data_IF_970277436525
#
_entry.id   IF_970277436525
#
_cell.length_a   1.000
_cell.length_b   1.000
_cell.length_c   1.000
_cell.angle_alpha   90.00
_cell.angle_beta   90.00
_cell.angle_gamma   90.00
#
_symmetry.space_group_name_H-M   'P 1'
#
loop_
_entity.id
_entity.type
_entity.pdbx_description
1 polymer ?
#
# COMPACT_ATOMS: atom_id res chain seq x y z
N UNK A 1 -96.35 -4.54 -69.53
CA UNK A 1 -98.25 -4.84 -69.60
C UNK A 1 -99.04 -5.87 -69.86
N UNK A 2 -98.35 -6.96 -68.39
CA UNK A 2 -99.06 -8.32 -69.00
C UNK A 2 -99.40 -9.26 -68.12
N UNK A 3 -99.40 -8.61 -66.93
CA UNK A 3 -99.99 -9.41 -65.77
C UNK A 3 -101.38 -9.45 -65.21
N UNK A 4 -102.15 -8.29 -65.34
CA UNK A 4 -103.43 -7.55 -64.63
C UNK A 4 -104.42 -8.64 -64.72
N UNK A 5 -104.56 -9.29 -65.77
CA UNK A 5 -105.71 -10.30 -66.01
C UNK A 5 -105.39 -11.68 -65.50
N UNK A 6 -104.05 -12.29 -65.47
CA UNK A 6 -104.34 -14.03 -65.25
C UNK A 6 -105.06 -13.87 -63.44
N UNK A 7 -104.53 -12.63 -62.85
CA UNK A 7 -105.19 -12.97 -60.99
C UNK A 7 -106.61 -12.95 -60.93
N UNK A 8 -107.42 -12.59 -61.98
CA UNK A 8 -108.48 -12.30 -61.45
C UNK A 8 -109.79 -13.87 -62.21
N UNK A 9 -109.02 -14.02 -62.67
CA UNK A 9 -109.44 -15.92 -62.88
C UNK A 9 -109.19 -17.02 -61.78
N UNK A 10 -107.99 -16.83 -61.77
CA UNK A 10 -107.48 -17.60 -60.37
C UNK A 10 -107.96 -17.05 -59.26
N UNK A 11 -108.62 -16.62 -58.51
CA UNK A 11 -109.05 -16.16 -57.41
C UNK A 11 -110.84 -16.77 -57.25
N UNK A 12 -110.90 -17.12 -58.36
CA UNK A 12 -112.32 -18.09 -58.22
C UNK A 12 -112.29 -19.52 -58.34
N UNK A 13 -111.19 -19.60 -58.38
CA UNK A 13 -111.19 -21.17 -58.52
C UNK A 13 -110.70 -21.89 -57.02
N UNK A 14 -110.62 -21.12 -55.97
CA UNK A 14 -109.85 -21.33 -54.83
C UNK A 14 -111.60 -21.06 -54.05
N UNK A 15 -112.93 -21.01 -54.38
CA UNK A 15 -114.15 -21.00 -54.04
C UNK A 15 -114.65 -22.44 -54.14
N UNK A 16 -114.46 -22.80 -55.18
CA UNK A 16 -114.95 -24.18 -55.93
C UNK A 16 -114.87 -24.84 -54.55
N UNK A 17 -115.80 -26.24 -55.07
CA UNK A 17 -115.45 -27.56 -54.16
C UNK A 17 -114.44 -28.29 -55.02
N UNK A 18 -113.55 -28.76 -54.77
CA UNK A 18 -111.80 -29.14 -55.18
C UNK A 18 -112.42 -30.62 -55.70
N UNK A 19 -111.85 -30.99 -56.72
CA UNK A 19 -112.09 -31.76 -57.55
C UNK A 19 -111.70 -33.46 -56.72
N UNK A 20 -112.43 -34.33 -56.55
CA UNK A 20 -112.08 -35.55 -55.87
C UNK A 20 -113.22 -35.48 -54.87
N UNK A 21 -113.93 -34.64 -54.80
CA UNK A 21 -114.54 -34.84 -52.86
C UNK A 21 -115.59 -35.64 -53.34
N UNK A 22 -115.82 -36.28 -52.43
CA UNK A 22 -117.18 -36.83 -52.54
C UNK A 22 -118.32 -35.69 -51.97
N UNK A 23 -119.61 -35.59 -52.58
CA UNK A 23 -120.86 -34.93 -52.35
C UNK A 23 -121.97 -35.88 -52.36
N UNK A 24 -123.19 -35.66 -51.61
CA UNK A 24 -124.52 -36.11 -51.23
C UNK A 24 -125.07 -35.52 -52.25
N UNK A 25 -125.88 -36.49 -53.41
CA UNK A 25 -127.13 -35.97 -54.43
C UNK A 25 -127.96 -36.05 -54.04
N UNK A 26 -129.58 -35.67 -54.40
CA UNK A 26 -130.76 -35.97 -54.35
C UNK A 26 -131.74 -35.13 -55.54
N UNK A 27 -132.54 -35.94 -55.98
CA UNK A 27 -133.53 -35.79 -57.01
C UNK A 27 -134.32 -35.51 -57.02
N UNK A 28 -134.78 -34.19 -56.84
CA UNK A 28 -135.78 -33.30 -55.93
C UNK A 28 -136.01 -33.31 -54.81
N UNK A 29 -136.17 -31.88 -54.25
CA UNK A 29 -135.88 -32.16 -52.74
C UNK A 29 -136.67 -32.92 -51.61
N UNK A 30 -137.52 -33.06 -52.07
CA UNK A 30 -138.66 -34.48 -51.17
C UNK A 30 -138.76 -35.89 -51.62
N UNK A 31 -137.78 -36.39 -52.95
CA UNK A 31 -137.85 -37.82 -53.02
C UNK A 31 -136.90 -38.30 -51.52
N UNK A 32 -136.79 -39.76 -51.50
CA UNK A 32 -136.05 -40.37 -51.05
C UNK A 32 -134.79 -41.07 -52.00
N UNK A 33 -134.70 -41.09 -52.88
CA UNK A 33 -134.00 -41.28 -54.07
C UNK A 33 -132.82 -39.69 -54.45
N UNK A 34 -131.70 -40.27 -53.33
CA UNK A 34 -130.55 -39.60 -53.11
C UNK A 34 -129.10 -40.99 -53.35
N UNK A 35 -127.97 -40.32 -53.39
CA UNK A 35 -126.84 -41.56 -53.55
C UNK A 35 -125.76 -40.34 -53.28
N UNK A 36 -124.48 -41.05 -53.17
CA UNK A 36 -122.83 -40.15 -52.88
C UNK A 36 -122.74 -40.32 -54.36
N UNK A 37 -121.63 -39.27 -54.86
CA UNK A 37 -121.05 -39.06 -55.91
C UNK A 37 -119.48 -38.46 -55.69
N UNK A 38 -118.73 -38.77 -56.47
CA UNK A 38 -117.82 -38.38 -56.32
C UNK A 38 -117.58 -36.74 -57.53
N UNK A 39 -117.33 -35.86 -56.90
CA UNK A 39 -117.28 -35.07 -58.20
C UNK A 39 -115.47 -34.99 -59.00
N UNK A 40 -115.41 -35.31 -60.26
CA UNK A 40 -114.43 -35.22 -61.18
C UNK A 40 -113.67 -34.30 -61.98
N UNK A 41 -114.90 -33.50 -62.30
CA UNK A 41 -114.80 -32.13 -62.68
C UNK A 41 -115.47 -30.99 -62.39
N UNK A 42 -115.36 -29.60 -62.52
CA UNK A 42 -116.41 -28.68 -61.98
C UNK A 42 -115.69 -27.56 -62.67
N UNK A 43 -116.62 -26.91 -63.65
CA UNK A 43 -116.72 -25.73 -64.16
C UNK A 43 -117.78 -24.30 -63.62
N UNK A 44 -117.83 -23.51 -64.41
CA UNK A 44 -118.78 -22.42 -64.05
C UNK A 44 -120.13 -22.70 -64.68
N UNK A 45 -120.50 -23.75 -65.49
CA UNK A 45 -121.41 -23.88 -66.02
C UNK A 45 -122.23 -25.53 -65.82
N UNK A 46 -120.96 -26.06 -65.21
CA UNK A 46 -121.58 -27.68 -64.84
C UNK A 46 -120.54 -28.43 -63.89
N UNK A 47 -121.03 -29.61 -63.94
CA UNK A 47 -120.10 -30.88 -63.17
C UNK A 47 -120.46 -31.89 -63.62
N UNK A 48 -118.98 -32.67 -63.52
CA UNK A 48 -118.78 -34.05 -63.84
C UNK A 48 -119.29 -34.58 -62.31
N UNK A 49 -120.02 -35.60 -62.25
CA UNK A 49 -119.91 -36.50 -61.47
C UNK A 49 -120.01 -37.99 -61.64
N UNK A 50 -119.16 -38.59 -60.92
CA UNK A 50 -119.12 -40.21 -60.68
C UNK A 50 -119.90 -41.10 -59.64
N UNK A 51 -120.54 -41.97 -59.95
CA UNK A 51 -121.66 -42.51 -59.07
C UNK A 51 -121.41 -44.01 -59.26
N UNK A 52 -121.75 -44.68 -58.33
CA UNK A 52 -121.97 -46.34 -58.36
C UNK A 52 -123.41 -46.70 -58.25
N UNK A 53 -124.28 -45.84 -58.56
CA UNK A 53 -125.89 -46.01 -58.66
C UNK A 53 -126.15 -45.89 -59.75
N UNK A 54 -126.94 -46.51 -60.69
CA UNK A 54 -127.50 -46.59 -61.91
C UNK A 54 -128.89 -45.42 -62.15
N UNK A 55 -128.91 -44.45 -62.26
CA UNK A 55 -129.69 -43.34 -62.37
C UNK A 55 -130.86 -43.59 -63.60
N UNK A 56 -131.99 -43.65 -63.85
CA UNK A 56 -132.57 -43.39 -64.64
C UNK A 56 -133.72 -42.28 -65.08
N UNK A 57 -132.63 -41.13 -65.00
CA UNK A 57 -132.83 -40.23 -64.73
C UNK A 57 -133.94 -39.67 -66.42
N UNK A 58 -135.40 -39.61 -66.06
CA UNK A 58 -135.98 -38.19 -66.99
C UNK A 58 -135.24 -37.30 -67.42
N UNK A 59 -135.18 -36.91 -68.59
CA UNK A 59 -134.46 -35.40 -69.31
C UNK A 59 -134.71 -34.25 -68.67
N UNK A 60 -135.64 -34.12 -67.25
CA UNK A 60 -135.74 -32.70 -66.94
C UNK A 60 -135.67 -33.06 -65.17
N UNK A 61 -134.85 -34.57 -65.40
CA UNK A 61 -134.96 -34.23 -63.13
C UNK A 61 -133.55 -33.16 -62.67
N UNK A 62 -134.09 -32.62 -61.82
CA UNK A 62 -133.19 -31.60 -61.05
C UNK A 62 -132.73 -31.87 -59.73
N UNK A 63 -131.55 -32.02 -60.18
CA UNK A 63 -130.55 -32.95 -58.59
C UNK A 63 -130.15 -31.58 -57.58
N UNK A 64 -130.13 -31.49 -56.19
CA UNK A 64 -129.97 -30.81 -55.30
C UNK A 64 -128.80 -31.63 -54.46
N UNK A 65 -127.66 -30.50 -54.03
CA UNK A 65 -126.22 -31.28 -53.90
C UNK A 65 -126.47 -30.96 -52.52
N UNK A 66 -126.63 -31.74 -51.13
CA UNK A 66 -126.27 -31.47 -50.20
C UNK A 66 -125.05 -30.97 -49.77
N UNK A 67 -124.19 -30.41 -49.49
CA UNK A 67 -123.28 -29.80 -48.48
C UNK A 67 -123.21 -30.46 -47.49
N UNK A 68 -122.02 -31.56 -47.43
CA UNK A 68 -122.77 -31.74 -46.03
C UNK A 68 -122.40 -31.00 -44.64
N UNK A 69 -123.62 -30.95 -44.21
CA UNK A 69 -123.97 -30.02 -42.89
C UNK A 69 -122.87 -30.01 -42.04
N UNK A 70 -121.84 -28.92 -41.65
CA UNK A 70 -121.04 -29.13 -41.18
C UNK A 70 -119.09 -28.87 -41.28
N UNK A 71 -119.27 -28.58 -42.83
CA UNK A 71 -117.66 -28.15 -43.34
C UNK A 71 -118.21 -27.07 -44.45
N UNK A 72 -117.47 -26.14 -43.87
CA UNK A 72 -117.63 -24.94 -44.57
C UNK A 72 -117.03 -24.87 -45.69
N UNK A 73 -116.26 -25.27 -46.47
CA UNK A 73 -115.72 -25.83 -47.73
C UNK A 73 -116.53 -26.09 -48.60
N UNK A 74 -117.23 -25.53 -49.42
CA UNK A 74 -118.07 -25.83 -51.37
C UNK A 74 -119.26 -25.72 -51.22
N UNK A 75 -120.14 -24.80 -51.69
CA UNK A 75 -121.72 -25.37 -52.31
C UNK A 75 -121.47 -25.20 -53.67
N UNK A 76 -122.58 -26.62 -53.72
CA UNK A 76 -122.57 -26.53 -55.50
C UNK A 76 -123.59 -26.28 -55.40
N UNK A 77 -124.03 -25.14 -56.69
CA UNK A 77 -125.34 -24.85 -57.62
C UNK A 77 -126.34 -26.26 -57.94
N UNK A 78 -127.57 -26.46 -58.00
CA UNK A 78 -128.78 -26.90 -58.60
C UNK A 78 -128.13 -27.08 -59.61
N UNK A 79 -128.75 -28.88 -60.17
CA UNK A 79 -128.30 -28.64 -61.63
C UNK A 79 -129.00 -30.26 -62.57
N UNK A 80 -129.12 -29.82 -63.69
CA UNK A 80 -130.11 -30.56 -64.16
C UNK A 80 -128.65 -31.79 -65.26
N UNK A 81 -128.99 -33.09 -65.38
CA UNK A 81 -128.26 -33.96 -65.86
C UNK A 81 -128.54 -33.43 -67.55
N UNK A 82 -127.11 -33.48 -68.16
CA UNK A 82 -127.65 -33.20 -69.54
C UNK A 82 -126.79 -34.42 -70.17
N UNK A 83 -125.96 -35.27 -69.63
CA UNK A 83 -125.11 -36.17 -69.85
C UNK A 83 -124.98 -37.40 -69.13
N UNK A 84 -124.99 -38.56 -69.56
CA UNK A 84 -124.82 -40.13 -68.98
C UNK A 84 -123.70 -40.71 -69.93
N UNK A 85 -123.13 -41.44 -69.06
CA UNK A 85 -122.12 -42.75 -69.85
C UNK A 85 -121.64 -43.35 -68.95
N UNK A 86 -121.92 -44.59 -69.15
CA UNK A 86 -121.45 -46.01 -68.24
C UNK A 86 -119.47 -46.09 -68.12
N UNK A 87 -118.68 -46.20 -67.33
CA UNK A 87 -117.81 -46.30 -66.98
C UNK A 87 -116.50 -47.74 -66.54
N UNK A 88 -116.76 -48.21 -67.45
CA UNK A 88 -115.50 -49.67 -66.86
C UNK A 88 -116.47 -50.79 -67.23
N UNK A 89 -115.46 -52.10 -67.86
CA UNK A 89 -116.61 -53.25 -67.39
C UNK A 89 -116.59 -54.02 -66.70
N UNK A 90 -115.39 -53.71 -65.26
CA UNK A 90 -115.41 -54.75 -64.52
C UNK A 90 -116.06 -53.75 -63.32
N UNK A 91 -116.24 -52.68 -62.69
CA UNK A 91 -117.54 -51.92 -61.58
C UNK A 91 -118.13 -51.59 -62.16
N UNK A 92 -119.29 -51.70 -62.33
CA UNK A 92 -120.68 -51.19 -62.78
C UNK A 92 -120.14 -49.13 -61.99
N UNK A 93 -119.66 -48.22 -62.62
CA UNK A 93 -119.68 -47.08 -62.13
C UNK A 93 -120.36 -46.59 -63.47
N UNK A 94 -121.08 -44.77 -62.85
CA UNK A 94 -121.81 -44.14 -64.03
C UNK A 94 -121.58 -42.68 -64.10
N UNK A 95 -120.93 -42.01 -65.22
CA UNK A 95 -120.56 -40.75 -65.14
C UNK A 95 -121.92 -39.76 -65.38
N UNK A 96 -121.90 -38.51 -64.90
CA UNK A 96 -123.10 -37.66 -64.78
C UNK A 96 -122.74 -36.11 -65.06
N UNK A 97 -122.91 -36.15 -66.83
CA UNK A 97 -122.84 -34.88 -66.79
C UNK A 97 -123.72 -33.51 -66.44
N UNK A 98 -123.46 -32.71 -65.56
CA UNK A 98 -124.73 -32.09 -64.82
C UNK A 98 -124.02 -30.26 -65.10
N UNK A 99 -125.18 -29.93 -65.52
CA UNK A 99 -125.28 -28.38 -66.32
C UNK A 99 -125.80 -27.67 -64.80
N UNK A 100 -125.23 -26.60 -64.48
CA UNK A 100 -125.79 -25.82 -63.45
C UNK A 100 -126.81 -24.83 -63.96
N UNK A 101 -128.06 -24.83 -62.99
CA UNK A 101 -128.85 -24.03 -63.34
C UNK A 101 -128.84 -22.57 -62.88
N UNK A 102 -129.13 -21.51 -62.55
CA UNK A 102 -128.50 -20.17 -62.84
C UNK A 102 -129.34 -19.87 -60.90
N UNK A 103 -128.41 -19.72 -59.89
CA UNK A 103 -128.52 -19.39 -58.75
C UNK A 103 -128.82 -18.55 -58.27
N UNK A 104 -130.16 -18.65 -57.34
CA UNK A 104 -130.50 -17.55 -56.47
C UNK A 104 -129.83 -16.17 -56.11
N UNK A 105 -130.32 -15.14 -55.85
CA UNK A 105 -129.52 -13.91 -55.37
C UNK A 105 -128.99 -13.78 -54.04
N UNK A 106 -129.19 -14.62 -53.32
CA UNK A 106 -128.86 -15.00 -51.83
C UNK A 106 -127.20 -15.74 -51.84
N UNK A 107 -126.90 -16.23 -52.92
CA UNK A 107 -125.92 -17.01 -53.28
C UNK A 107 -124.71 -15.72 -53.51
N UNK A 108 -124.79 -14.77 -54.25
CA UNK A 108 -124.24 -13.65 -54.96
C UNK A 108 -124.00 -12.82 -53.42
N UNK A 109 -124.86 -12.57 -52.49
CA UNK A 109 -124.30 -11.71 -51.13
C UNK A 109 -123.26 -12.42 -50.07
N UNK A 110 -123.76 -13.74 -50.49
CA UNK A 110 -122.17 -14.39 -49.07
C UNK A 110 -121.43 -14.62 -49.68
N UNK A 111 -120.90 -14.57 -51.42
CA UNK A 111 -119.74 -14.63 -51.91
C UNK A 111 -119.56 -13.67 -51.82
N UNK A 112 -119.26 -12.45 -51.68
CA UNK A 112 -119.10 -11.00 -52.13
C UNK A 112 -118.87 -10.56 -50.58
N UNK A 113 -119.78 -10.87 -49.43
CA UNK A 113 -119.16 -11.11 -48.17
C UNK A 113 -117.79 -11.67 -47.55
N UNK A 114 -117.67 -12.88 -48.57
CA UNK A 114 -116.25 -13.64 -48.25
C UNK A 114 -115.18 -13.01 -48.61
N UNK A 115 -115.19 -12.60 -49.96
CA UNK A 115 -113.83 -11.88 -50.73
C UNK A 115 -113.90 -10.31 -49.93
N UNK A 116 -114.50 -9.84 -49.78
CA UNK A 116 -113.62 -8.77 -48.25
C UNK A 116 -113.31 -9.00 -47.19
N UNK A 117 -113.77 -10.40 -46.53
CA UNK A 117 -112.84 -10.53 -45.71
C UNK A 117 -111.45 -11.42 -45.92
N UNK A 118 -111.55 -11.57 -47.23
CA UNK A 118 -110.48 -12.05 -47.60
C UNK A 118 -108.96 -11.48 -48.17
N UNK A 119 -109.56 -9.98 -48.56
CA UNK A 119 -108.73 -8.88 -48.95
C UNK A 119 -108.43 -8.34 -47.49
N UNK A 120 -109.32 -8.15 -46.59
CA UNK A 120 -108.61 -7.55 -45.33
C UNK A 120 -107.87 -8.40 -44.41
N UNK A 121 -107.34 -9.57 -44.52
CA UNK A 121 -106.35 -10.41 -44.37
C UNK A 121 -105.27 -10.15 -44.86
N UNK A 122 -105.13 -9.98 -46.66
CA UNK A 122 -104.35 -9.65 -47.01
C UNK A 122 -103.62 -8.57 -47.22
N UNK A 123 -104.32 -7.17 -46.69
CA UNK A 123 -103.90 -5.93 -46.70
C UNK A 123 -103.25 -5.68 -44.96
N UNK A 124 -103.92 -6.50 -44.13
CA UNK A 124 -103.18 -5.94 -43.00
C UNK A 124 -101.70 -6.64 -42.54
N UNK A 125 -101.43 -8.22 -43.71
CA UNK A 125 -100.13 -8.77 -43.65
C UNK A 125 -99.29 -8.17 -44.72
N UNK A 126 -99.57 -6.93 -45.43
CA UNK A 126 -98.70 -6.30 -45.66
C UNK A 126 -98.84 -4.46 -45.16
N UNK A 127 -99.41 -4.58 -44.05
CA UNK A 127 -99.10 -3.15 -43.31
C UNK A 127 -97.77 -3.69 -42.00
N UNK A 128 -98.01 -4.92 -41.77
CA UNK A 128 -96.86 -5.85 -40.87
C UNK A 128 -95.43 -5.91 -41.23
N UNK A 129 -95.54 -6.13 -42.98
CA UNK A 129 -93.88 -5.84 -43.13
C UNK A 129 -93.66 -4.57 -43.54
N UNK A 130 -94.38 -3.79 -43.89
CA UNK A 130 -94.11 -2.23 -44.00
C UNK A 130 -93.08 -1.50 -42.57
N UNK A 131 -93.70 -2.35 -41.24
CA UNK A 131 -93.79 -1.86 -39.96
C UNK A 131 -92.49 -2.63 -39.41
N UNK A 132 -92.09 -3.91 -39.86
CA UNK A 132 -91.18 -4.83 -39.93
C UNK A 132 -89.58 -4.13 -40.74
N UNK A 133 -89.62 -3.42 -41.92
CA UNK A 133 -88.84 -2.79 -42.54
C UNK A 133 -88.15 -1.69 -41.94
N UNK A 134 -89.11 -0.63 -41.76
CA UNK A 134 -89.07 0.51 -40.34
C UNK A 134 -88.05 0.15 -39.67
N UNK A 135 -88.49 -0.60 -38.75
CA UNK A 135 -87.91 -0.74 -37.43
C UNK A 135 -86.28 -1.43 -37.70
N UNK A 136 -86.61 -2.47 -38.70
CA UNK A 136 -85.24 -2.86 -39.35
C UNK A 136 -84.51 -1.80 -39.50
N UNK A 137 -84.61 -0.78 -40.29
CA UNK A 137 -83.65 0.34 -40.68
C UNK A 137 -83.37 1.15 -39.46
N UNK A 138 -84.44 1.54 -38.55
CA UNK A 138 -84.16 2.08 -36.87
C UNK A 138 -82.81 1.42 -36.20
N UNK A 139 -83.40 -0.41 -36.33
CA UNK A 139 -82.32 -0.94 -35.49
C UNK A 139 -80.63 -0.80 -36.08
N UNK A 140 -80.92 -1.08 -37.77
CA UNK A 140 -79.03 -0.59 -38.65
C UNK A 140 -78.65 0.76 -37.92
N UNK A 141 -79.64 2.03 -38.41
CA UNK A 141 -79.01 3.20 -37.79
C UNK A 141 -78.62 3.36 -36.43
N UNK A 142 -79.28 2.78 -35.67
CA UNK A 142 -78.86 2.54 -33.75
C UNK A 142 -77.27 2.12 -33.88
N UNK A 143 -77.41 0.82 -34.86
CA UNK A 143 -75.91 -0.18 -34.52
C UNK A 143 -75.38 0.97 -35.20
N UNK A 144 -75.29 1.34 -36.62
CA UNK A 144 -74.14 2.24 -36.94
C UNK A 144 -73.63 3.47 -35.95
N UNK A 145 -74.92 4.34 -35.28
CA UNK A 145 -74.50 5.37 -34.40
C UNK A 145 -73.78 4.85 -33.20
N UNK A 146 -74.27 3.67 -32.91
CA UNK A 146 -73.97 3.38 -31.52
C UNK A 146 -72.12 2.95 -32.05
N UNK A 147 -71.78 2.06 -33.11
CA UNK A 147 -70.07 1.68 -33.56
C UNK A 147 -69.48 3.06 -33.79
N UNK A 148 -69.97 4.18 -34.07
CA UNK A 148 -69.30 5.33 -34.42
C UNK A 148 -69.20 6.51 -32.54
N UNK A 149 -70.23 6.16 -32.33
CA UNK A 149 -69.82 6.43 -30.76
C UNK A 149 -68.87 5.55 -29.97
N UNK A 150 -68.85 4.36 -30.16
CA UNK A 150 -67.99 3.45 -29.73
C UNK A 150 -66.52 3.71 -30.32
N UNK A 151 -66.47 3.83 -31.32
CA UNK A 151 -65.32 3.86 -32.14
C UNK A 151 -64.36 5.67 -31.60
N UNK A 152 -65.21 6.61 -31.45
CA UNK A 152 -65.20 7.75 -30.91
C UNK A 152 -64.46 7.69 -29.29
N UNK A 153 -65.24 7.14 -28.60
CA UNK A 153 -64.68 6.62 -27.17
C UNK A 153 -62.97 5.65 -27.43
N UNK A 154 -62.92 4.77 -27.85
CA UNK A 154 -61.95 3.86 -27.90
C UNK A 154 -61.09 4.73 -28.32
N UNK A 155 -61.22 5.93 -30.00
CA UNK A 155 -60.10 6.80 -29.76
C UNK A 155 -59.08 7.67 -28.93
N UNK A 156 -60.54 8.13 -28.34
CA UNK A 156 -60.26 9.03 -26.77
C UNK A 156 -58.97 8.29 -25.90
N UNK A 157 -59.62 7.24 -25.57
CA UNK A 157 -58.70 5.95 -24.82
C UNK A 157 -57.28 5.81 -25.39
N UNK A 158 -57.18 5.07 -26.40
CA UNK A 158 -56.06 5.14 -27.27
C UNK A 158 -55.18 6.57 -27.25
N UNK A 159 -55.87 7.38 -27.47
CA UNK A 159 -54.55 8.91 -27.37
C UNK A 159 -54.64 8.97 -26.16
N UNK A 160 -55.38 9.13 -25.14
CA UNK A 160 -54.75 9.13 -23.60
C UNK A 160 -53.84 8.05 -22.96
N UNK A 161 -53.74 6.85 -23.40
CA UNK A 161 -53.12 5.54 -23.16
C UNK A 161 -51.46 6.18 -24.34
N UNK A 162 -51.87 6.39 -25.59
CA UNK A 162 -50.72 6.54 -25.91
C UNK A 162 -49.89 7.90 -25.71
N UNK A 163 -50.27 8.89 -24.87
CA UNK A 163 -49.63 10.13 -24.26
C UNK A 163 -49.31 9.70 -23.31
N UNK A 164 -50.12 8.88 -22.34
CA UNK A 164 -49.40 8.44 -21.18
C UNK A 164 -48.36 7.94 -20.77
N UNK A 165 -47.99 6.61 -22.11
CA UNK A 165 -46.95 5.59 -22.40
C UNK A 165 -45.66 6.90 -23.15
N UNK A 166 -46.18 8.06 -23.92
CA UNK A 166 -45.31 8.48 -24.30
C UNK A 166 -44.36 9.31 -22.64
N UNK A 167 -45.22 9.92 -22.03
CA UNK A 167 -44.57 10.21 -20.54
C UNK A 167 -43.80 9.66 -19.83
N UNK A 168 -44.73 8.77 -19.70
CA UNK A 168 -43.81 7.15 -18.91
C UNK A 168 -42.04 7.07 -19.79
N UNK A 169 -41.82 6.73 -20.75
CA UNK A 169 -41.53 6.65 -21.55
C UNK A 169 -40.21 8.06 -21.28
N UNK A 170 -40.91 9.10 -21.60
CA UNK A 170 -39.66 10.28 -21.13
C UNK A 170 -39.25 10.20 -19.73
N UNK A 171 -39.66 9.96 -18.52
CA UNK A 171 -39.87 9.15 -17.25
C UNK A 171 -38.43 8.49 -17.33
N UNK A 172 -39.00 7.45 -18.16
CA UNK A 172 -37.74 6.64 -18.32
C UNK A 172 -36.28 6.79 -18.67
N UNK A 173 -36.45 7.57 -19.90
CA UNK A 173 -35.17 8.26 -20.19
C UNK A 173 -34.68 9.36 -19.75
N UNK A 174 -35.07 10.26 -18.51
CA UNK A 174 -34.46 11.42 -17.49
C UNK A 174 -34.21 9.98 -16.57
N UNK A 175 -34.88 8.88 -15.92
CA UNK A 175 -34.01 8.32 -14.68
C UNK A 175 -33.02 7.40 -15.19
N UNK A 176 -32.97 7.20 -16.31
CA UNK A 176 -31.56 6.61 -17.23
C UNK A 176 -30.84 7.28 -17.26
N UNK A 177 -31.00 8.64 -17.70
CA UNK A 177 -29.79 9.95 -17.73
C UNK A 177 -29.07 10.19 -16.61
N UNK A 178 -30.38 10.37 -15.51
CA UNK A 178 -30.18 10.38 -13.85
C UNK A 178 -29.10 9.81 -13.39
N UNK A 179 -29.14 8.20 -13.76
CA UNK A 179 -28.60 6.79 -13.17
C UNK A 179 -27.17 6.92 -14.20
N UNK A 180 -27.26 7.34 -15.60
CA UNK A 180 -25.61 7.45 -15.99
C UNK A 180 -25.08 8.05 -15.57
N UNK A 181 -25.80 9.43 -15.17
CA UNK A 181 -24.98 10.69 -14.64
C UNK A 181 -24.21 10.61 -13.23
N UNK A 182 -25.43 9.52 -12.31
CA UNK A 182 -24.73 9.71 -11.24
C UNK A 182 -23.52 8.71 -11.45
N UNK A 183 -23.89 7.19 -11.94
CA UNK A 183 -22.68 6.54 -12.44
C UNK A 183 -21.26 7.03 -12.72
N UNK A 184 -21.40 8.08 -13.43
CA UNK A 184 -20.36 8.28 -13.83
C UNK A 184 -19.54 9.51 -13.06
N UNK A 185 -20.46 10.18 -11.61
CA UNK A 185 -20.11 10.83 -10.73
C UNK A 185 -19.66 10.25 -9.80
N UNK A 186 -20.00 8.69 -9.36
CA UNK A 186 -19.09 8.04 -8.33
C UNK A 186 -17.81 7.12 -9.34
N UNK A 187 -18.01 6.77 -10.34
CA UNK A 187 -17.03 6.30 -10.92
C UNK A 187 -15.31 7.07 -10.90
N UNK A 188 -15.89 8.92 -10.75
CA UNK A 188 -15.14 10.15 -10.87
C UNK A 188 -14.65 9.99 -9.56
N UNK A 189 -15.65 9.97 -8.12
CA UNK A 189 -14.93 9.73 -7.12
C UNK A 189 -14.40 8.84 -6.64
N UNK A 190 -14.87 7.38 -6.70
CA UNK A 190 -13.66 6.31 -6.54
C UNK A 190 -12.12 6.40 -7.44
N UNK A 191 -12.76 6.89 -8.70
CA UNK A 191 -10.52 7.23 -9.47
C UNK A 191 -10.15 8.03 -8.45
N UNK A 192 -10.75 9.43 -7.96
CA UNK A 192 -10.01 10.65 -7.14
C UNK A 192 -9.73 9.61 -5.49
N UNK A 193 -10.52 9.05 -4.74
CA UNK A 193 -9.85 8.68 -3.70
C UNK A 193 -9.21 7.19 -4.21
N UNK A 194 -8.86 6.52 -5.03
CA UNK A 194 -7.98 5.60 -5.09
C UNK A 194 -6.73 6.35 -5.71
N UNK A 195 -6.51 7.56 -6.24
CA UNK A 195 -4.97 7.74 -6.39
C UNK A 195 -4.92 8.74 -4.85
N UNK A 196 -5.52 9.09 -4.06
CA UNK A 196 -5.69 9.71 -2.82
C UNK A 196 -4.58 8.53 -2.26
N UNK A 197 -5.90 7.36 -2.17
CA UNK A 197 -4.87 6.03 -1.64
C UNK A 197 -3.49 5.52 -1.90
N UNK A 198 -3.10 5.47 -3.25
CA UNK A 198 -1.82 5.27 -3.48
C UNK A 198 -0.89 6.45 -3.20
N UNK A 199 -1.35 7.74 -3.04
CA UNK A 199 -0.47 9.31 -2.38
C UNK A 199 -0.28 9.03 -1.32
N UNK A 200 -1.11 8.60 -0.45
CA UNK A 200 -0.78 8.38 1.07
C UNK A 200 0.08 6.86 1.76
N UNK A 201 -0.16 5.99 0.68
CA UNK A 201 0.91 4.36 0.73
C UNK A 201 1.95 4.94 -0.20
N UNK A 202 2.28 6.10 -0.80
CA UNK A 202 3.94 6.59 -0.91
C UNK A 202 4.29 6.84 0.08
N UNK A 203 3.67 7.87 0.60
CA UNK A 203 3.92 8.61 1.85
C UNK A 203 3.93 8.09 2.83
N UNK A 204 3.33 7.00 3.18
CA UNK A 204 3.76 5.62 4.00
C UNK A 204 5.27 5.26 3.82
N UNK A 205 5.01 4.65 2.82
CA UNK A 205 6.47 3.80 2.42
C UNK A 205 8.15 4.82 2.13
N UNK A 206 7.57 6.20 2.45
CA UNK A 206 8.59 7.07 2.33
C UNK A 206 8.72 7.21 4.20
N UNK A 207 7.96 7.08 4.96
CA UNK A 207 7.79 7.45 6.20
C UNK A 207 8.67 6.38 6.72
N UNK A 208 8.47 4.99 6.19
CA UNK A 208 8.82 3.80 6.81
C UNK A 208 10.81 3.97 6.82
N UNK A 209 11.09 4.23 5.71
CA UNK A 209 12.26 4.31 4.77
C UNK A 209 12.92 5.56 5.88
N UNK A 210 12.39 6.30 5.99
CA UNK A 210 13.18 7.47 6.72
C UNK A 210 13.18 7.03 8.22
N UNK A 211 12.33 6.39 8.77
CA UNK A 211 12.54 5.89 10.06
C UNK A 211 13.49 4.70 10.38
N UNK A 212 13.39 3.64 9.13
CA UNK A 212 14.74 2.99 9.28
C UNK A 212 16.02 3.86 8.78
N UNK A 213 15.83 4.54 8.64
CA UNK A 213 17.39 5.83 8.26
C UNK A 213 17.62 6.21 9.82
N UNK A 214 16.65 6.52 10.46
CA UNK A 214 17.20 7.09 12.00
C UNK A 214 17.00 6.38 12.75
N UNK A 215 16.68 5.07 12.45
CA UNK A 215 16.73 3.81 13.41
C UNK A 215 18.79 3.61 13.13
N UNK A 216 18.85 3.37 12.35
CA UNK A 216 20.46 3.21 11.84
C UNK A 216 21.43 4.26 12.32
N UNK A 217 21.21 5.85 12.15
CA UNK A 217 22.06 6.37 12.63
C UNK A 217 21.55 6.63 14.14
N UNK A 218 20.72 5.99 14.90
CA UNK A 218 20.73 5.59 15.99
C UNK A 218 21.60 4.96 16.86
N UNK A 219 21.55 3.45 15.92
CA UNK A 219 22.27 2.57 16.33
C UNK A 219 23.90 3.04 16.02
N UNK A 220 24.32 3.78 14.83
CA UNK A 220 25.55 4.11 14.44
C UNK A 220 26.23 5.30 15.94
N UNK A 221 24.75 6.23 16.10
CA UNK A 221 25.31 7.23 17.70
C UNK A 221 25.56 6.60 18.78
N UNK A 222 25.18 5.00 19.40
CA UNK A 222 25.50 4.11 19.73
C UNK A 222 26.47 3.56 20.35
N UNK A 223 27.05 3.13 18.68
CA UNK A 223 27.91 2.81 18.61
C UNK A 223 29.25 3.66 18.77
N UNK A 224 29.04 4.66 18.08
CA UNK A 224 29.78 6.10 18.62
C UNK A 224 30.32 6.23 20.19
N UNK A 225 29.19 6.34 20.85
CA UNK A 225 29.03 6.57 22.35
C UNK A 225 29.56 5.49 23.24
N UNK A 226 29.62 4.16 22.63
CA UNK A 226 30.23 3.16 23.30
C UNK A 226 31.76 3.07 22.99
N UNK A 227 31.89 3.84 21.80
CA UNK A 227 33.92 3.79 21.53
C UNK A 227 34.44 4.83 22.74
N UNK A 228 33.61 5.88 22.22
CA UNK A 228 33.62 7.36 23.16
C UNK A 228 34.00 6.77 25.14
N UNK A 229 32.87 6.42 25.60
CA UNK A 229 33.07 5.81 26.60
C UNK A 229 34.06 4.98 27.42
N UNK A 230 34.27 3.69 26.41
CA UNK A 230 35.73 3.00 25.73
C UNK A 230 37.00 3.75 26.33
N UNK A 231 36.98 4.44 25.06
CA UNK A 231 38.20 6.01 25.45
C UNK A 231 38.28 6.59 26.71
N UNK A 232 37.18 6.90 26.80
CA UNK A 232 37.39 7.81 28.63
C UNK A 232 37.99 6.80 29.52
N UNK A 233 37.13 5.55 29.52
CA UNK A 233 37.56 4.90 30.24
C UNK A 233 39.41 4.59 30.56
N UNK A 234 39.49 4.17 29.33
CA UNK A 234 41.05 4.16 28.82
C UNK A 234 42.32 5.17 29.32
N UNK A 235 41.39 6.61 29.30
CA UNK A 235 41.95 7.97 29.62
C UNK A 235 41.87 7.81 31.17
N UNK A 236 40.79 7.78 31.52
CA UNK A 236 40.71 7.25 33.25
C UNK A 236 41.54 6.70 33.91
N UNK A 237 42.07 5.47 33.37
CA UNK A 237 42.98 4.18 33.45
C UNK A 237 44.67 5.11 33.79
N UNK A 238 44.81 5.61 32.24
CA UNK A 238 46.09 6.14 32.02
C UNK A 238 46.42 7.15 33.06
N UNK A 239 45.41 8.24 33.18
CA UNK A 239 45.90 9.31 34.14
C UNK A 239 45.73 8.40 35.49
N UNK A 240 45.55 7.25 35.99
CA UNK A 240 45.72 7.06 37.25
C UNK A 240 47.07 5.90 37.23
N UNK A 241 47.29 5.68 36.13
CA UNK A 241 48.70 5.50 35.90
C UNK A 241 49.73 6.33 36.16
N UNK A 242 49.67 7.42 35.62
CA UNK A 242 50.52 8.91 35.61
C UNK A 242 50.30 9.11 36.76
N UNK A 243 48.95 9.05 37.59
CA UNK A 243 49.45 9.96 39.18
C UNK A 243 50.38 8.96 40.15
N UNK A 244 50.36 7.42 39.69
CA UNK A 244 50.46 6.73 40.30
C UNK A 244 52.49 6.34 39.74
N UNK A 245 52.92 6.78 38.68
CA UNK A 245 53.89 7.24 38.54
C UNK A 245 54.58 8.46 39.20
N UNK A 246 53.94 9.36 39.27
CA UNK A 246 54.05 10.87 39.49
C UNK A 246 54.41 10.89 40.69
N UNK A 247 53.45 9.68 42.01
CA UNK A 247 53.87 9.92 43.07
C UNK A 247 55.25 8.61 43.26
N UNK A 248 55.44 8.03 42.39
CA UNK A 248 56.58 7.25 42.54
C UNK A 248 57.81 7.89 42.45
N UNK A 249 57.46 8.96 41.14
CA UNK A 249 59.07 9.74 41.13
C UNK A 249 58.70 10.52 42.05
N UNK A 250 57.98 11.56 42.84
CA UNK A 250 58.34 12.30 44.32
C UNK A 250 58.30 11.68 45.11
N UNK A 251 58.34 10.20 45.79
CA UNK A 251 58.58 9.18 46.51
C UNK A 251 59.82 8.95 46.39
N UNK A 252 60.12 9.04 45.20
CA UNK A 252 62.28 8.57 44.78
C UNK A 252 62.73 9.94 44.68
N UNK A 253 62.55 10.94 44.64
CA UNK A 253 62.65 12.74 44.68
C UNK A 253 63.39 12.58 46.38
N UNK A 254 62.13 12.90 46.68
CA UNK A 254 62.18 12.68 48.46
C UNK A 254 63.35 11.72 49.40
N UNK A 255 63.83 10.55 48.83
CA UNK A 255 64.57 9.99 49.30
C UNK A 255 65.50 10.18 48.98
N UNK A 256 66.10 10.49 47.54
CA UNK A 256 67.46 11.09 47.21
C UNK A 256 67.40 12.03 48.03
N UNK A 257 67.19 13.50 48.34
CA UNK A 257 66.66 14.60 49.25
C UNK A 257 66.86 14.17 50.56
N UNK A 258 66.54 13.04 50.98
CA UNK A 258 66.97 12.73 52.42
C UNK A 258 68.61 11.98 52.80
N UNK A 259 68.98 11.60 51.62
CA UNK A 259 70.25 10.71 51.27
C UNK A 259 71.08 12.00 51.31
N UNK A 260 71.26 12.98 50.29
CA UNK A 260 71.79 13.92 50.08
C UNK A 260 71.87 14.75 51.48
N UNK A 261 70.62 14.84 51.87
CA UNK A 261 71.18 15.89 53.54
C UNK A 261 71.36 15.06 54.47
N UNK A 262 71.16 13.68 54.17
CA UNK A 262 72.15 12.90 55.38
C UNK A 262 73.86 12.92 55.21
N UNK A 263 74.57 12.99 53.82
CA UNK A 263 75.82 13.35 53.56
C UNK A 263 75.80 14.84 53.92
N UNK A 264 74.97 15.67 53.64
CA UNK A 264 75.28 16.93 53.89
C UNK A 264 75.83 17.48 55.27
N UNK A 265 74.73 16.47 56.16
CA UNK A 265 74.94 16.36 57.59
C UNK A 265 76.38 15.60 57.98
N UNK A 266 76.79 14.67 57.80
CA UNK A 266 77.84 14.11 58.16
C UNK A 266 79.22 14.80 57.68
N UNK A 267 79.04 15.38 56.40
CA UNK A 267 80.18 16.32 55.74
C UNK A 267 80.28 17.71 56.55
N UNK A 268 79.13 18.04 57.43
CA UNK A 268 79.38 18.82 58.19
C UNK A 268 79.89 19.07 59.78
N UNK A 269 79.39 17.67 59.98
CA UNK A 269 79.78 17.20 61.13
C UNK A 269 81.62 16.68 60.92
N UNK A 270 82.22 16.24 60.12
CA UNK A 270 82.98 16.46 60.04
C UNK A 270 84.13 17.52 59.90
N UNK A 271 83.68 18.18 59.12
CA UNK A 271 84.34 19.65 59.34
C UNK A 271 84.11 20.36 60.53
N UNK A 272 83.05 20.16 61.18
CA UNK A 272 82.84 20.76 62.43
C UNK A 272 84.19 20.20 64.16
N UNK A 273 84.58 18.88 62.91
CA UNK A 273 85.33 17.77 64.16
C UNK A 273 86.51 18.06 63.91
N UNK A 274 87.19 18.73 62.45
CA UNK A 274 88.17 19.56 61.82
C UNK A 274 88.24 20.64 62.53
N UNK A 275 87.56 21.58 62.56
CA UNK A 275 87.41 22.90 62.87
C UNK A 275 87.90 22.74 64.62
N UNK A 276 87.39 22.09 65.40
CA UNK A 276 87.61 22.31 66.70
C UNK A 276 89.06 21.53 66.92
N UNK A 277 89.60 20.54 65.70
CA UNK A 277 91.17 19.82 66.07
C UNK A 277 92.03 21.22 65.74
N UNK A 278 91.46 21.77 64.65
CA UNK A 278 92.42 23.08 64.56
C UNK A 278 92.48 24.18 65.77
N UNK A 279 91.20 24.45 66.07
CA UNK A 279 91.09 25.51 67.44
C UNK A 279 92.26 24.85 68.28
N UNK A 280 92.10 23.83 68.35
CA UNK A 280 92.84 23.19 69.68
C UNK A 280 94.36 22.89 69.40
N UNK A 281 94.53 22.61 68.10
CA UNK A 281 96.28 23.09 67.50
C UNK A 281 96.75 24.42 67.37
N UNK A 282 95.63 24.90 67.37
CA UNK A 282 95.80 26.95 67.50
C UNK A 282 95.84 27.13 68.87
N UNK A 283 95.31 26.96 69.61
CA UNK A 283 95.22 27.36 71.11
C UNK A 283 96.62 26.42 72.01
N UNK A 284 96.88 25.71 71.03
CA UNK A 284 98.40 24.41 71.26
C UNK A 284 99.33 25.47 71.12
N UNK A 285 99.76 26.08 69.70
CA UNK A 285 100.91 26.54 69.29
C UNK A 285 100.74 27.74 70.28
N UNK A 286 99.66 28.84 70.68
CA UNK A 286 99.50 29.88 71.22
C UNK A 286 100.02 29.81 73.05
N UNK A 287 99.32 28.46 73.30
CA UNK A 287 100.03 28.76 74.78
C UNK A 287 101.49 28.17 74.67
N UNK A 288 102.26 27.48 73.58
CA UNK A 288 103.30 27.28 73.62
C UNK A 288 104.21 28.84 73.26
N UNK A 289 103.28 29.33 72.58
CA UNK A 289 103.99 30.79 72.24
C UNK A 289 104.28 31.80 73.36
N UNK A 290 103.15 31.59 74.38
CA UNK A 290 103.31 32.42 75.57
C UNK A 290 104.25 31.68 76.59
N UNK A 291 104.66 30.26 76.46
CA UNK A 291 105.97 29.87 76.95
C UNK A 291 107.48 31.07 76.42
N UNK A 292 107.39 31.21 75.19
CA UNK A 292 108.44 32.05 74.54
C UNK A 292 108.08 33.02 75.03
N UNK A 293 107.35 33.64 75.14
CA UNK A 293 106.72 35.40 75.88
C UNK A 293 107.48 35.60 77.00
N UNK A 294 108.37 35.41 77.41
CA UNK A 294 108.87 35.65 78.45
C UNK A 294 110.41 36.81 78.14
N UNK A 295 109.81 38.26 79.30
CA UNK A 295 109.88 39.18 79.38
C UNK A 295 111.57 39.37 79.35
N UNK A 296 112.32 39.54 78.50
CA UNK A 296 113.38 40.47 78.47
C UNK A 296 113.49 41.60 78.73
N UNK A 297 113.76 42.28 79.97
CA UNK A 297 113.53 43.57 80.31
C UNK A 297 115.24 43.90 81.01
N UNK A 298 116.03 43.46 80.38
CA UNK A 298 117.56 44.25 79.95
C UNK A 298 118.52 44.58 79.10
N UNK A 299 118.39 45.26 78.35
CA UNK A 299 119.59 45.56 77.23
C UNK A 299 121.06 45.24 77.72
N UNK A 300 121.16 45.46 78.85
CA UNK A 300 122.59 44.83 78.97
C UNK A 300 123.18 43.32 78.54
N UNK A 301 122.05 42.53 78.76
CA UNK A 301 122.04 41.08 78.90
C UNK A 301 122.72 40.98 77.10
N UNK A 302 121.64 41.29 76.61
CA UNK A 302 121.55 41.34 75.31
C UNK A 302 123.19 41.60 74.83
N UNK A 303 124.03 42.42 74.73
CA UNK A 303 125.02 43.09 74.55
C UNK A 303 126.19 42.20 74.64
N UNK A 304 125.79 41.42 76.04
CA UNK A 304 126.43 40.13 76.84
C UNK A 304 126.66 38.97 75.67
N UNK A 305 125.19 38.68 75.86
CA UNK A 305 124.79 37.28 74.68
C UNK A 305 125.47 37.55 73.12
N UNK A 306 125.42 38.78 72.52
CA UNK A 306 126.10 38.87 71.20
C UNK A 306 127.82 39.17 71.42
N UNK A 307 128.15 39.23 72.24
CA UNK A 307 129.50 39.05 72.12
C UNK A 307 130.00 37.31 72.52
N UNK A 308 129.53 36.89 73.17
CA UNK A 308 129.73 35.27 73.51
C UNK A 308 129.02 34.73 72.30
N UNK A 309 128.71 35.15 71.14
CA UNK A 309 128.14 34.32 69.70
C UNK A 309 129.24 35.13 69.45
N UNK A 310 129.79 36.32 69.02
CA UNK A 310 130.60 36.70 68.31
C UNK A 310 132.33 36.37 68.75
N UNK A 311 132.33 35.51 69.89
CA UNK A 311 133.74 34.74 70.18
C UNK A 311 133.82 33.54 69.58
N UNK A 312 132.27 33.06 70.08
CA UNK A 312 132.43 31.60 69.32
C UNK A 312 132.25 31.33 67.63
N UNK A 313 131.97 32.42 67.03
CA UNK A 313 132.12 32.70 65.63
C UNK A 313 133.61 32.88 65.07
N UNK A 314 134.13 33.90 66.11
CA UNK A 314 136.05 34.02 65.54
C UNK A 314 136.57 32.28 66.12
N UNK A 315 136.14 31.85 66.84
CA UNK A 315 136.51 30.23 67.39
C UNK A 315 136.23 29.02 66.20
N UNK A 316 134.68 29.18 65.98
CA UNK A 316 134.73 28.86 64.82
C UNK A 316 135.42 29.06 62.98
N UNK A 317 135.89 30.36 63.07
CA UNK A 317 136.40 30.40 61.83
C UNK A 317 137.86 30.68 62.01
N UNK A 318 138.21 30.17 63.35
CA UNK A 318 139.97 29.69 63.23
C UNK A 318 140.18 28.46 63.18
N UNK A 319 138.87 27.56 63.81
CA UNK A 319 138.93 26.06 63.42
C UNK A 319 139.01 25.58 62.54
N UNK A 320 137.95 26.53 60.97
CA UNK A 320 137.80 26.07 59.84
C UNK A 320 138.78 26.63 58.86
N UNK A 321 139.85 27.44 60.07
CA UNK A 321 141.32 27.68 58.74
C UNK A 321 142.14 26.75 59.60
N UNK A 322 142.24 26.04 60.70
CA UNK A 322 143.24 25.33 60.69
C UNK A 322 142.43 23.86 60.04
N UNK A 323 141.54 23.29 59.64
CA UNK A 323 140.65 22.27 59.12
C UNK A 323 141.30 22.71 57.64
N UNK A 324 140.87 23.62 56.66
CA UNK A 324 141.26 24.08 55.45
C UNK A 324 143.04 24.28 55.40
N UNK A 325 143.85 24.04 56.59
CA UNK A 325 145.13 24.20 56.25
C UNK A 325 145.75 22.14 56.48
N UNK A 326 145.14 21.52 57.42
CA UNK A 326 144.83 20.46 57.60
C UNK A 326 144.56 19.59 56.43
N UNK A 327 143.06 19.78 55.87
CA UNK A 327 142.91 19.40 55.11
C UNK A 327 143.55 19.48 53.72
N UNK A 328 144.63 20.65 53.17
CA UNK A 328 145.82 21.28 52.34
C UNK A 328 146.64 19.98 52.51
N UNK A 329 147.11 20.11 53.89
CA UNK A 329 148.55 19.52 54.03
C UNK A 329 148.51 17.50 53.96
N UNK A 330 147.00 17.00 54.29
CA UNK A 330 146.57 15.77 53.79
C UNK A 330 146.80 15.75 52.50
N UNK A 331 145.82 16.74 51.53
CA UNK A 331 145.82 16.67 49.93
C UNK A 331 147.71 16.48 49.34
N UNK A 332 148.40 17.38 50.04
CA UNK A 332 149.84 16.98 49.34
C UNK A 332 150.68 15.69 49.87
N UNK A 333 150.48 15.14 51.16
CA UNK A 333 150.79 13.81 51.40
C UNK A 333 150.25 12.67 50.73
N UNK A 334 149.24 13.09 50.45
CA UNK A 334 148.33 12.19 49.82
C UNK A 334 148.78 11.85 47.79
N UNK A 335 148.57 13.63 47.60
CA UNK A 335 149.82 13.31 46.73
C UNK A 335 151.05 12.62 46.13
N UNK A 336 151.64 12.72 47.57
CA UNK A 336 153.14 12.72 47.59
C UNK A 336 153.54 10.46 47.62
N UNK A 337 151.90 10.12 48.56
CA UNK A 337 152.17 8.51 48.06
C UNK A 337 151.81 8.14 47.07
N UNK A 338 150.87 9.04 46.56
CA UNK A 338 150.39 8.71 44.45
C UNK A 338 151.27 9.07 43.95
N UNK A 339 152.46 9.90 43.99
CA UNK A 339 153.76 9.56 43.00
C UNK A 339 154.35 8.74 43.25
N UNK A 340 154.58 8.30 44.56
CA UNK A 340 155.22 7.33 45.61
C UNK A 340 154.96 5.88 45.27
N UNK A 341 153.63 5.71 44.97
CA UNK A 341 152.88 4.57 44.24
C UNK A 341 153.06 4.56 42.70
N UNK A 342 153.22 5.68 42.38
CA UNK A 342 153.18 5.42 40.56
C UNK A 342 154.76 5.68 40.15
N UNK A 343 155.64 5.55 41.70
CA UNK A 343 156.84 5.46 40.97
C UNK A 343 157.11 3.51 41.58
N UNK A 344 156.50 3.23 42.44
CA UNK A 344 157.03 2.03 42.91
C UNK A 344 155.96 1.04 42.01
N UNK A 345 154.78 1.63 41.07
CA UNK A 345 153.79 0.39 40.14
C UNK A 345 155.00 0.60 38.60
N UNK A 346 155.64 1.46 38.69
CA UNK A 346 156.44 1.41 37.42
C UNK A 346 156.22 2.07 36.15
N UNK A 347 156.98 1.73 35.21
CA UNK A 347 156.83 1.75 33.76
C UNK A 347 156.60 0.74 32.87
N UNK A 348 154.77 0.28 33.11
CA UNK A 348 154.62 -0.32 32.42
C UNK A 348 154.86 -0.13 30.63
N UNK A 349 156.10 -0.32 30.28
CA UNK A 349 156.07 -0.48 28.80
C UNK A 349 155.61 -1.90 28.51
N UNK A 350 154.96 -1.86 27.37
CA UNK A 350 155.01 -2.85 26.64
C UNK A 350 156.41 -3.80 26.85
N UNK A 351 155.85 -5.08 26.79
CA UNK A 351 156.19 -6.46 26.44
C UNK A 351 155.32 -7.56 26.34
N UNK A 352 155.17 -8.17 25.42
CA UNK A 352 154.96 -9.35 24.78
C UNK A 352 155.88 -9.93 24.46
N UNK A 353 156.31 -11.07 24.96
CA UNK A 353 157.20 -11.95 24.89
C UNK A 353 156.36 -13.91 24.82
N UNK A 354 156.27 -13.77 23.86
CA UNK A 354 155.22 -15.86 24.07
C UNK A 354 153.96 -15.54 24.30
N UNK A 355 153.42 -14.45 23.87
CA UNK A 355 152.01 -14.64 23.32
C UNK A 355 151.14 -14.92 23.94
N UNK A 356 150.62 -14.87 25.70
CA UNK A 356 150.01 -15.47 26.39
C UNK A 356 149.09 -14.52 27.35
N UNK A 357 148.07 -13.92 27.52
CA UNK A 357 147.56 -12.91 28.23
C UNK A 357 147.48 -13.59 29.97
N UNK A 358 147.98 -13.31 30.86
CA UNK A 358 147.85 -13.52 32.32
C UNK A 358 146.81 -12.68 33.06
N UNK A 359 145.60 -13.20 33.04
CA UNK A 359 144.45 -12.34 33.88
C UNK A 359 144.91 -12.01 35.29
N UNK A 360 144.57 -10.64 35.33
CA UNK A 360 144.57 -9.77 36.61
C UNK A 360 143.10 -9.85 37.64
N UNK A 361 143.11 -9.92 38.43
CA UNK A 361 141.90 -10.27 39.33
C UNK A 361 141.00 -9.00 39.35
N UNK A 362 139.73 -8.62 38.73
CA UNK A 362 138.92 -7.73 38.73
C UNK A 362 138.35 -7.28 39.70
N UNK A 363 138.48 -7.92 40.64
CA UNK A 363 137.70 -7.26 42.18
C UNK A 363 138.83 -6.66 42.82
N UNK A 364 139.94 -6.64 42.24
CA UNK A 364 140.79 -5.06 43.07
C UNK A 364 140.46 -3.92 42.15
N UNK A 365 139.94 -3.77 41.31
CA UNK A 365 139.67 -3.07 40.06
C UNK A 365 138.59 -2.06 40.77
N UNK A 366 137.80 -2.48 41.40
CA UNK A 366 136.24 -1.81 41.64
C UNK A 366 136.23 -1.59 42.87
N UNK A 367 137.24 -2.00 44.18
CA UNK A 367 137.22 -0.85 45.38
C UNK A 367 138.04 0.51 45.19
N UNK A 368 138.52 0.93 44.14
CA UNK A 368 139.23 2.31 43.34
C UNK A 368 138.20 3.19 42.79
N UNK A 369 137.09 2.28 42.69
CA UNK A 369 135.88 3.38 41.45
C UNK A 369 134.98 3.96 42.00
N UNK A 370 134.12 3.14 43.69
CA UNK A 370 133.52 3.81 44.30
C UNK A 370 133.82 4.74 45.15
N UNK A 371 134.96 5.21 45.18
CA UNK A 371 135.14 6.39 46.41
C UNK A 371 135.01 7.89 45.67
N UNK A 372 134.67 8.10 43.91
CA UNK A 372 134.80 8.88 43.31
C UNK A 372 133.57 9.92 42.61
N UNK A 373 132.16 9.19 43.53
CA UNK A 373 131.01 10.09 43.19
C UNK A 373 130.27 10.92 44.36
N UNK A 374 131.18 10.86 45.07
CA UNK A 374 130.86 11.70 46.80
C UNK A 374 131.35 13.16 46.41
N UNK A 375 131.53 13.83 45.40
CA UNK A 375 132.17 15.01 45.36
C UNK A 375 132.04 15.82 43.82
N UNK A 376 130.65 16.57 43.45
CA UNK A 376 130.63 17.65 42.84
C UNK A 376 129.03 17.70 43.02
N UNK A 377 128.63 18.42 43.29
CA UNK A 377 127.48 20.01 43.06
C UNK A 377 126.82 20.48 44.26
N UNK A 378 128.00 21.83 44.54
CA UNK A 378 127.04 22.31 45.54
C UNK A 378 126.93 24.15 44.55
N UNK A 379 125.55 24.42 44.93
CA UNK A 379 125.14 26.06 44.60
C UNK A 379 123.59 25.92 43.94
N UNK A 380 122.48 26.56 44.56
CA UNK A 380 122.60 27.96 45.44
C UNK A 380 120.98 28.26 46.36
N UNK A 381 121.00 28.91 47.54
CA UNK A 381 118.90 29.29 47.69
C UNK A 381 119.45 30.52 47.19
N UNK A 382 118.37 30.61 46.09
CA UNK A 382 117.54 32.21 45.98
C UNK A 382 116.07 32.17 46.59
N UNK A 383 115.68 32.85 47.66
CA UNK A 383 114.05 33.15 48.12
C UNK A 383 114.11 34.80 47.39
N UNK A 384 112.84 34.91 46.87
CA UNK A 384 112.29 35.72 47.32
C UNK A 384 110.28 35.55 46.68
N UNK A 385 109.55 35.47 47.56
CA UNK A 385 108.24 35.10 46.98
C UNK A 385 107.58 36.98 47.44
N UNK A 386 107.30 37.70 46.49
CA UNK A 386 106.53 38.81 46.84
C UNK A 386 105.05 38.37 46.97
N UNK A 387 104.97 38.59 48.26
CA UNK A 387 103.46 38.27 48.56
C UNK A 387 102.78 39.73 48.14
N UNK A 388 101.72 39.82 47.41
CA UNK A 388 100.62 41.04 47.52
C UNK A 388 99.80 40.58 48.75
N UNK A 389 99.55 41.10 49.64
CA UNK A 389 98.88 41.09 50.68
C UNK A 389 97.23 42.58 50.32
N UNK A 390 96.34 42.35 49.57
CA UNK A 390 95.31 43.47 49.71
C UNK A 390 94.56 43.14 50.54
N UNK A 391 95.00 44.86 52.05
CA UNK A 391 93.70 44.86 52.85
C UNK A 391 93.14 45.97 52.42
N UNK A 392 91.92 45.73 52.63
CA UNK A 392 90.05 46.14 52.07
C UNK A 392 90.32 47.86 53.55
N UNK A 393 89.80 49.04 52.87
CA UNK A 393 89.13 49.66 53.96
C UNK A 393 88.37 51.00 52.56
N UNK A 394 87.09 50.68 53.18
CA UNK A 394 86.23 51.95 53.50
C UNK A 394 84.71 51.46 53.52
N UNK A 395 84.63 52.09 54.39
CA UNK A 395 82.92 52.68 55.01
C UNK A 395 81.31 51.96 54.35
#
# INVERSE_FOLDING_TARGET
MGNRLKSYGEHRTQLRVKENKRVLWRLKEDSSQGGEGLVRNISLSGMLMETDCMLSPKEADTFAFDSPVGTQNGFIPRGRVVWKGEKGFLRKKYLYGIKFVEPDEEVFDNLDQRVQVGIGKLTNKRRWDKVARILLLFLILGLTGYSLWMGSTVYKDMDHSTKSMLDVSNDQAELTRNYKSLQQKTFGELTVARQELVETQELYKEGQRILQGVSKDLDEARAAMAQTDALLVQMQNENGALKGEIKALKDFHMKELAEVKADLNNTIDLLQKKNIKLVGEMNHLQSQMDYYGGDVQNMQESKALLRLYRNRMKLAKSKVKHFKREARRVRKTALKERDRLQSLLGNNGYFMKDGQVVQVDEEKYQMAAEEEEAVSKVSKPTSTRKVNIDVTFVE
#
